data_IF_282419351308
#
_entry.id   IF_282419351308
#
_cell.length_a   1.000
_cell.length_b   1.000
_cell.length_c   1.000
_cell.angle_alpha   90.00
_cell.angle_beta   90.00
_cell.angle_gamma   90.00
#
_symmetry.space_group_name_H-M   'P 1'
#
loop_
_entity.id
_entity.type
_entity.pdbx_description
1 polymer ?
#
# COMPACT_ATOMS: atom_id res chain seq x y z
N UNK A 1 -1.36 -3.07 13.87
CA UNK A 1 -0.25 -3.41 13.23
C UNK A 1 0.40 -2.11 13.02
N UNK A 2 -0.69 -1.11 12.26
CA UNK A 2 0.36 -0.19 11.72
C UNK A 2 0.82 0.63 12.78
N UNK A 3 -0.15 0.80 13.98
CA UNK A 3 0.46 1.44 15.41
C UNK A 3 1.39 1.59 16.31
N UNK A 4 1.85 0.12 16.13
CA UNK A 4 3.22 -0.72 16.57
C UNK A 4 4.29 -0.15 15.81
N UNK A 5 4.69 0.21 14.86
CA UNK A 5 5.73 0.88 14.76
C UNK A 5 6.72 1.96 15.44
N UNK A 6 7.82 2.28 15.32
CA UNK A 6 8.43 3.19 16.18
C UNK A 6 8.11 4.71 15.40
N UNK A 7 8.01 4.71 14.17
CA UNK A 7 7.26 5.85 13.23
C UNK A 7 6.41 5.52 12.56
N UNK A 8 5.47 6.16 12.51
CA UNK A 8 3.92 6.50 11.31
C UNK A 8 4.41 7.12 10.40
N UNK A 9 5.05 7.38 8.60
CA UNK A 9 4.70 8.33 8.04
C UNK A 9 3.19 8.27 7.07
N UNK A 10 2.68 9.19 6.97
CA UNK A 10 1.55 9.83 6.55
C UNK A 10 1.68 11.07 5.03
N UNK A 11 0.67 10.83 4.64
CA UNK A 11 0.47 12.01 2.98
C UNK A 11 -0.31 12.63 3.21
N UNK A 12 -0.05 13.87 3.24
CA UNK A 12 -1.17 15.08 2.77
C UNK A 12 -2.00 15.03 3.44
N UNK A 13 -3.36 15.13 3.05
CA UNK A 13 -4.99 15.23 3.68
C UNK A 13 -5.25 13.76 4.10
N UNK A 14 -4.44 12.28 3.81
CA UNK A 14 -5.02 11.13 4.13
C UNK A 14 -5.35 11.32 5.68
N UNK A 15 -6.64 11.08 5.84
CA UNK A 15 -6.76 11.16 7.90
C UNK A 15 -6.55 9.85 8.33
N UNK A 16 -6.59 9.63 9.46
CA UNK A 16 -6.76 8.88 10.24
C UNK A 16 -7.87 8.30 10.91
N UNK A 17 -8.87 9.47 11.38
CA UNK A 17 -10.31 9.85 11.94
C UNK A 17 -11.49 8.87 11.04
N UNK A 18 -12.17 8.02 11.65
CA UNK A 18 -13.09 7.11 11.04
C UNK A 18 -12.36 6.50 10.24
N UNK A 19 -10.62 5.81 10.09
CA UNK A 19 -10.43 4.94 9.44
C UNK A 19 -9.51 4.25 10.11
N UNK A 20 -9.51 3.85 11.83
CA UNK A 20 -8.44 3.47 12.80
C UNK A 20 -8.72 2.35 12.81
N UNK A 21 -9.52 1.03 12.17
CA UNK A 21 -9.60 0.22 12.00
C UNK A 21 -9.00 -0.90 10.69
N UNK A 22 -8.29 0.71 9.72
CA UNK A 22 -8.15 0.35 8.57
C UNK A 22 -6.78 0.63 8.41
N UNK A 23 -6.48 1.66 8.41
CA UNK A 23 -5.23 2.36 8.28
C UNK A 23 -3.99 2.91 10.07
N UNK A 24 -4.69 2.23 10.69
CA UNK A 24 -4.08 2.80 12.68
C UNK A 24 -4.48 3.75 12.91
N UNK A 25 -4.32 4.83 13.73
CA UNK A 25 -4.39 5.98 14.14
C UNK A 25 -3.10 6.73 14.72
N UNK A 26 -2.42 6.29 14.83
CA UNK A 26 -0.83 7.00 14.99
C UNK A 26 -0.16 7.84 13.66
N UNK A 27 0.34 8.76 13.77
CA UNK A 27 0.99 9.39 13.07
C UNK A 27 2.21 10.44 13.57
N UNK A 28 3.14 9.87 13.10
CA UNK A 28 4.40 10.72 13.50
C UNK A 28 4.99 11.81 12.87
N UNK A 29 5.38 11.41 11.43
CA UNK A 29 5.81 12.38 10.22
C UNK A 29 4.76 12.54 9.27
N UNK A 30 4.22 13.70 8.96
CA UNK A 30 3.33 13.88 8.17
C UNK A 30 3.97 14.89 6.50
N UNK A 31 4.06 14.02 5.49
CA UNK A 31 4.74 14.57 4.05
C UNK A 31 3.52 15.57 4.12
N UNK A 32 3.77 16.88 3.45
CA UNK A 32 2.70 17.52 2.83
C UNK A 32 3.56 18.09 1.83
N UNK A 33 2.49 18.01 0.35
CA UNK A 33 3.11 18.84 -0.99
C UNK A 33 2.64 20.53 -0.80
N UNK A 34 3.17 21.30 -1.74
CA UNK A 34 2.64 22.50 -1.69
C UNK A 34 1.23 22.98 -1.51
N UNK A 35 0.42 21.96 -1.96
CA UNK A 35 -1.13 22.00 -1.85
C UNK A 35 -1.79 21.95 -0.83
N UNK A 36 -0.96 21.20 0.01
CA UNK A 36 -1.30 20.75 1.72
C UNK A 36 -0.60 21.44 2.39
N UNK A 37 0.43 22.43 2.28
CA UNK A 37 1.42 23.08 3.24
C UNK A 37 0.22 24.09 4.53
N UNK A 38 0.92 23.37 5.24
CA UNK A 38 0.34 23.69 6.99
C UNK A 38 -0.97 22.87 7.65
N UNK A 39 -1.14 22.07 6.47
CA UNK A 39 -2.25 20.78 6.73
C UNK A 39 -1.65 19.99 8.04
N UNK A 40 -1.96 19.64 8.81
CA UNK A 40 -1.98 18.61 9.68
C UNK A 40 -3.57 17.92 10.06
N UNK A 41 -3.48 16.48 10.85
CA UNK A 41 -4.65 15.61 11.29
C UNK A 41 -4.24 16.37 12.94
N UNK A 42 -3.75 16.00 13.34
CA UNK A 42 -2.80 15.97 14.87
C UNK A 42 -1.74 17.30 15.56
N UNK A 43 -1.82 18.09 16.05
CA UNK A 43 -1.03 18.97 16.46
C UNK A 43 0.23 18.29 16.56
N UNK A 44 0.37 17.08 17.45
CA UNK A 44 1.61 15.82 18.08
C UNK A 44 2.31 16.06 16.71
N UNK A 45 1.78 15.93 15.57
CA UNK A 45 2.83 15.52 14.13
C UNK A 45 3.67 16.06 13.69
N UNK A 46 5.09 15.66 13.07
CA UNK A 46 5.18 16.28 12.35
C UNK A 46 5.90 16.73 10.94
N UNK A 47 5.52 17.70 10.59
CA UNK A 47 4.83 18.00 9.17
C UNK A 47 6.68 18.22 8.41
N UNK A 48 6.48 17.15 7.34
CA UNK A 48 7.98 18.01 6.35
C UNK A 48 6.86 18.54 4.58
N UNK A 49 7.38 19.17 4.28
CA UNK A 49 6.61 19.71 3.14
C UNK A 49 7.79 19.71 2.40
N UNK A 50 7.35 19.56 0.97
CA UNK A 50 7.89 19.07 0.03
C UNK A 50 8.09 20.23 -1.03
N UNK A 51 9.84 20.36 -1.10
CA UNK A 51 10.06 21.37 -1.63
C UNK A 51 10.82 21.61 -3.22
N UNK A 52 9.87 21.57 -3.47
CA UNK A 52 10.10 20.94 -5.20
C UNK A 52 9.41 22.21 -5.89
N UNK A 53 9.07 23.43 -5.71
CA UNK A 53 8.65 24.36 -6.22
C UNK A 53 9.02 26.11 -5.99
N UNK A 54 8.99 26.68 -6.24
CA UNK A 54 9.44 28.14 -6.00
C UNK A 54 8.42 28.49 -5.02
N UNK A 55 7.33 28.28 -5.36
CA UNK A 55 5.84 28.52 -4.60
C UNK A 55 6.07 27.48 -3.62
N UNK A 56 6.17 26.48 -3.27
CA UNK A 56 6.33 25.54 -1.50
C UNK A 56 7.46 26.36 -1.23
N UNK A 57 8.66 26.62 -1.76
CA UNK A 57 9.49 27.63 -0.89
C UNK A 57 8.72 28.63 -0.38
N UNK A 58 8.16 29.68 -1.31
CA UNK A 58 7.23 31.01 -0.60
C UNK A 58 6.42 31.06 0.63
N UNK A 59 5.79 29.78 0.39
CA UNK A 59 4.28 29.03 1.19
C UNK A 59 4.86 28.80 2.37
N UNK A 60 6.21 27.95 2.53
CA UNK A 60 6.95 27.46 3.69
C UNK A 60 7.19 28.26 4.37
N UNK A 61 8.37 29.75 3.90
CA UNK A 61 8.79 31.05 4.50
C UNK A 61 7.68 31.52 5.23
N UNK A 62 6.57 31.87 4.36
CA UNK A 62 5.49 32.11 4.51
C UNK A 62 4.64 32.14 6.47
N UNK A 63 4.65 30.01 6.15
CA UNK A 63 3.99 29.63 7.11
C UNK A 63 4.96 29.82 8.35
N UNK A 64 6.48 29.52 8.35
CA UNK A 64 7.30 29.64 9.37
C UNK A 64 7.38 30.67 10.05
N UNK A 65 6.97 31.91 9.26
CA UNK A 65 6.86 33.45 9.76
C UNK A 65 5.76 33.64 10.80
N UNK A 66 4.14 33.06 10.15
CA UNK A 66 2.99 33.20 10.64
C UNK A 66 2.69 32.16 12.20
N UNK A 67 3.60 31.28 12.06
CA UNK A 67 3.56 29.80 12.73
C UNK A 67 4.89 29.63 13.66
N UNK A 68 5.95 30.57 14.22
CA UNK A 68 7.08 30.05 14.23
C UNK A 68 7.40 28.83 15.12
N UNK A 69 6.60 28.95 15.59
CA UNK A 69 6.48 26.99 16.91
C UNK A 69 5.81 26.34 16.02
N UNK A 70 5.54 26.40 15.12
CA UNK A 70 5.07 24.80 14.08
C UNK A 70 5.73 23.86 13.72
N UNK A 71 5.60 22.54 14.38
CA UNK A 71 6.31 21.20 13.90
C UNK A 71 6.77 20.86 12.75
N UNK A 72 7.06 21.91 11.48
CA UNK A 72 7.11 22.06 10.18
C UNK A 72 8.62 22.23 9.99
N UNK A 73 9.38 20.97 9.06
CA UNK A 73 10.18 21.00 8.17
C UNK A 73 10.03 20.66 6.81
N UNK A 74 11.04 21.07 6.42
CA UNK A 74 11.26 20.58 4.83
C UNK A 74 12.24 19.92 4.44
N UNK A 75 12.06 19.31 2.98
CA UNK A 75 13.14 18.40 2.41
C UNK A 75 14.16 19.40 2.22
N UNK A 76 15.55 19.07 2.53
CA UNK A 76 16.78 19.60 1.84
C UNK A 76 16.70 19.83 0.52
N UNK A 77 17.05 20.66 -0.61
CA UNK A 77 16.89 21.18 -2.10
C UNK A 77 18.04 19.79 -2.64
N UNK A 78 19.04 19.32 -1.85
CA UNK A 78 19.90 18.76 -1.77
C UNK A 78 18.86 17.28 -2.03
N UNK A 79 18.59 17.00 -1.07
CA UNK A 79 18.00 15.49 -0.70
C UNK A 79 16.60 15.55 -1.68
N UNK A 80 16.31 16.66 -2.01
CA UNK A 80 15.21 16.59 -3.28
C UNK A 80 16.03 16.32 -4.39
N UNK A 81 17.07 16.79 -5.19
CA UNK A 81 17.96 16.41 -6.30
C UNK A 81 17.97 15.57 -6.21
N UNK A 82 18.62 14.39 -4.74
CA UNK A 82 19.05 13.06 -4.88
C UNK A 82 17.73 12.35 -5.20
N UNK A 83 16.90 12.36 -4.71
CA UNK A 83 15.55 11.85 -4.63
C UNK A 83 15.09 11.46 -6.11
N UNK A 84 14.99 12.88 -6.66
CA UNK A 84 14.69 13.24 -8.29
C UNK A 84 15.66 12.12 -9.14
N UNK A 85 17.08 12.56 -8.78
CA UNK A 85 17.56 11.28 -9.40
C UNK A 85 17.51 10.36 -9.79
N UNK A 86 16.75 9.43 -9.24
CA UNK A 86 15.99 7.94 -8.92
C UNK A 86 15.03 8.29 -10.52
N UNK A 87 14.34 9.16 -10.83
CA UNK A 87 13.44 9.28 -11.65
C UNK A 87 13.91 9.92 -12.88
N UNK A 88 13.05 9.78 -14.17
CA UNK A 88 13.00 10.53 -15.36
C UNK A 88 11.89 11.84 -15.03
N UNK A 89 10.93 11.82 -13.96
CA UNK A 89 10.00 13.01 -13.97
C UNK A 89 9.86 13.45 -12.86
N UNK A 90 8.76 14.04 -12.04
CA UNK A 90 8.71 14.42 -10.48
C UNK A 90 7.98 13.27 -9.86
N UNK A 91 9.20 13.16 -8.83
CA UNK A 91 8.31 11.94 -8.05
C UNK A 91 7.54 12.21 -6.99
N UNK A 92 6.64 11.54 -6.27
CA UNK A 92 5.31 11.81 -5.95
C UNK A 92 6.10 12.00 -3.88
N UNK A 93 5.54 12.05 -3.42
CA UNK A 93 5.12 12.56 -1.33
C UNK A 93 5.62 11.00 -0.88
N UNK A 94 5.06 9.86 -1.81
CA UNK A 94 5.11 8.94 -1.32
C UNK A 94 6.66 8.23 -1.79
N UNK A 95 7.03 8.10 -2.46
CA UNK A 95 8.76 8.20 -3.05
C UNK A 95 9.83 8.81 -1.99
N UNK A 96 9.50 9.87 -1.61
CA UNK A 96 10.23 10.97 -0.76
C UNK A 96 10.04 10.32 0.78
N UNK A 97 9.02 9.59 1.14
CA UNK A 97 8.83 9.27 2.12
C UNK A 97 9.91 8.04 2.35
N UNK A 98 9.80 7.02 1.03
CA UNK A 98 10.81 6.20 0.96
C UNK A 98 12.08 6.43 1.09
N UNK A 99 12.62 6.90 0.53
CA UNK A 99 13.82 7.63 0.16
C UNK A 99 14.10 7.86 1.74
N UNK A 100 13.59 8.59 2.63
CA UNK A 100 13.89 9.63 3.57
C UNK A 100 13.72 8.06 5.05
N UNK A 101 13.12 7.38 4.74
CA UNK A 101 12.92 6.43 5.77
C UNK A 101 14.31 5.42 5.58
N UNK A 102 14.27 5.12 4.13
CA UNK A 102 15.70 4.21 4.19
C UNK A 102 17.24 5.11 4.29
N UNK A 103 16.63 6.41 4.71
CA UNK A 103 18.37 6.69 5.26
C UNK A 103 17.73 7.23 7.08
N UNK A 104 16.51 6.54 7.60
CA UNK A 104 16.87 7.06 8.72
C UNK A 104 15.90 5.94 10.07
N UNK A 105 15.59 4.78 9.18
CA UNK A 105 14.92 3.21 9.79
C UNK A 105 15.86 2.48 9.30
N UNK A 106 15.46 1.24 10.40
CA UNK A 106 16.72 0.27 10.25
C UNK A 106 15.72 -0.78 9.79
N UNK A 107 14.19 -0.54 9.41
CA UNK A 107 13.45 -1.39 8.73
C UNK A 107 12.21 -0.54 8.22
N UNK A 108 11.80 -0.87 7.10
CA UNK A 108 10.73 -0.35 6.42
C UNK A 108 9.77 -1.15 5.75
N UNK A 109 8.28 -1.02 6.50
CA UNK A 109 7.22 -1.37 6.00
C UNK A 109 6.00 -0.40 5.35
N UNK A 110 5.87 -0.81 3.97
CA UNK A 110 4.43 0.38 3.12
C UNK A 110 3.61 -0.34 2.77
N UNK A 111 2.70 0.44 3.49
CA UNK A 111 1.52 0.18 3.01
C UNK A 111 0.57 1.41 2.16
N UNK A 112 -0.66 0.73 1.35
CA UNK A 112 -1.43 1.51 0.80
C UNK A 112 -0.73 1.88 -0.75
N UNK A 113 0.35 1.27 -1.11
CA UNK A 113 1.67 1.71 -2.27
C UNK A 113 1.11 1.51 -3.50
N UNK A 114 -0.45 0.92 -4.07
CA UNK A 114 -0.86 0.66 -5.31
C UNK A 114 -0.03 1.41 -6.35
N UNK A 115 0.06 0.97 -7.31
CA UNK A 115 0.16 1.74 -8.37
C UNK A 115 -0.15 1.95 -9.76
N UNK A 116 -1.92 1.19 -9.68
CA UNK A 116 -2.78 1.18 -10.39
C UNK A 116 -3.96 1.10 -10.33
N UNK A 117 -4.77 2.01 -10.23
CA UNK A 117 -6.42 1.73 -9.31
C UNK A 117 -6.99 0.29 -10.15
N UNK A 118 -7.93 0.00 -9.47
CA UNK A 118 -8.69 -1.47 -10.27
C UNK A 118 -8.69 -2.71 -8.72
N UNK A 119 -10.06 -3.46 -9.90
CA UNK A 119 -10.40 -4.40 -8.17
C UNK A 119 -11.41 -3.64 -7.42
N UNK A 120 -11.98 -2.66 -7.28
CA UNK A 120 -11.85 -1.86 -6.00
C UNK A 120 -11.41 -1.54 -4.89
N UNK A 121 -9.99 -0.72 -5.69
CA UNK A 121 -8.80 0.09 -4.89
C UNK A 121 -9.26 1.00 -5.50
N UNK A 122 -9.95 2.32 -4.97
CA UNK A 122 -9.90 3.82 -5.23
C UNK A 122 -8.53 4.39 -5.06
N UNK A 123 -8.66 5.67 -5.30
CA UNK A 123 -6.84 6.17 -5.55
C UNK A 123 -6.85 6.69 -4.27
N UNK A 124 -7.73 6.72 -3.38
CA UNK A 124 -7.45 7.05 -2.22
C UNK A 124 -7.94 5.92 -1.00
N UNK A 125 -8.38 5.90 0.30
CA UNK A 125 -9.27 4.71 0.92
C UNK A 125 -10.40 5.77 1.48
N UNK A 126 -10.07 7.20 1.65
CA UNK A 126 -10.89 7.80 2.25
C UNK A 126 -12.18 9.11 1.12
N UNK A 127 -12.00 9.02 -0.31
CA UNK A 127 -12.13 9.56 -0.90
C UNK A 127 -12.69 9.25 -2.46
N UNK A 128 -13.59 9.62 -3.24
CA UNK A 128 -13.52 9.08 -4.26
C UNK A 128 -13.44 10.34 -5.52
N UNK A 129 -11.96 10.98 -5.10
CA UNK A 129 -11.20 12.03 -6.16
C UNK A 129 -10.34 10.89 -6.84
N UNK A 130 -10.53 11.16 -8.40
CA UNK A 130 -9.51 10.64 -9.11
C UNK A 130 -8.22 11.21 -9.80
N UNK A 131 -6.97 11.34 -9.63
CA UNK A 131 -6.02 12.39 -10.45
C UNK A 131 -6.69 12.79 -11.56
N UNK A 132 -6.33 13.71 -11.69
CA UNK A 132 -7.01 14.23 -12.91
C UNK A 132 -5.98 13.89 -14.27
N UNK A 133 -6.25 13.90 -15.65
CA UNK A 133 -5.52 13.62 -16.56
C UNK A 133 -3.78 14.41 -16.77
N UNK A 134 -4.19 15.33 -15.99
CA UNK A 134 -2.89 16.06 -15.80
C UNK A 134 -1.57 16.44 -14.87
N UNK A 135 -2.45 15.64 -13.38
CA UNK A 135 -1.67 15.74 -12.47
C UNK A 135 -1.50 13.85 -12.40
N UNK A 136 -1.82 13.15 -12.92
CA UNK A 136 -1.03 11.72 -13.43
C UNK A 136 -0.21 11.95 -14.69
N UNK A 137 -0.22 12.84 -15.38
CA UNK A 137 0.70 13.36 -16.42
C UNK A 137 2.39 13.64 -15.85
N UNK A 138 2.42 13.88 -14.65
CA UNK A 138 3.70 14.53 -14.17
C UNK A 138 4.42 13.99 -13.57
N UNK A 139 3.47 12.75 -12.95
CA UNK A 139 4.42 11.65 -12.09
C UNK A 139 4.19 10.47 -12.92
N UNK A 140 5.24 9.17 -12.56
CA UNK A 140 5.50 7.88 -13.19
C UNK A 140 5.09 6.77 -12.08
N UNK A 141 4.04 6.62 -12.03
CA UNK A 141 3.63 5.71 -10.97
C UNK A 141 4.43 4.43 -11.23
N UNK A 142 4.12 3.97 -13.02
CA UNK A 142 4.79 2.54 -13.00
C UNK A 142 6.33 2.96 -12.95
N UNK A 143 7.18 3.68 -13.13
CA UNK A 143 9.09 3.90 -12.81
C UNK A 143 8.83 3.80 -11.37
N UNK A 144 8.60 4.66 -10.23
CA UNK A 144 8.45 4.43 -9.37
C UNK A 144 8.17 3.04 -8.45
N UNK A 145 7.44 2.60 -9.12
CA UNK A 145 6.64 1.15 -8.61
C UNK A 145 7.80 0.06 -9.00
N UNK A 146 8.48 0.48 -10.10
CA UNK A 146 9.81 -0.56 -10.21
C UNK A 146 10.92 -0.35 -9.57
N UNK A 147 11.10 0.95 -8.93
CA UNK A 147 12.32 0.95 -8.08
C UNK A 147 11.54 0.49 -6.92
N UNK A 148 10.50 0.80 -6.33
CA UNK A 148 10.03 -0.14 -4.98
C UNK A 148 9.98 -1.29 -4.94
N UNK A 149 9.60 -2.12 -6.22
CA UNK A 149 9.98 -3.72 -6.44
C UNK A 149 11.11 -4.01 -6.01
N UNK A 150 12.64 -3.42 -7.06
CA UNK A 150 13.75 -4.04 -6.63
C UNK A 150 13.80 -3.56 -5.36
N UNK A 151 13.98 -2.59 -4.46
CA UNK A 151 14.13 -2.24 -3.12
C UNK A 151 13.60 -3.09 -2.38
N UNK A 152 12.29 -3.66 -2.39
CA UNK A 152 11.76 -5.52 -1.41
C UNK A 152 12.26 -5.91 -2.36
N UNK A 153 13.03 -6.70 -3.71
CA UNK A 153 13.20 -8.07 -3.87
C UNK A 153 14.54 -7.95 -3.37
N UNK A 154 15.35 -6.79 -2.34
CA UNK A 154 16.84 -7.12 -1.90
C UNK A 154 16.21 -6.45 -0.58
N UNK A 155 15.13 -6.44 -0.14
CA UNK A 155 15.15 -6.58 1.92
C UNK A 155 15.26 -5.13 2.10
N UNK A 156 15.71 -4.27 1.24
CA UNK A 156 15.21 -2.76 1.89
C UNK A 156 13.93 -2.49 2.42
N UNK A 157 13.14 -2.96 1.45
CA UNK A 157 11.49 -2.61 2.25
C UNK A 157 10.66 -3.72 1.83
N UNK A 158 9.82 -3.78 2.82
CA UNK A 158 8.53 -4.73 2.78
C UNK A 158 7.35 -4.32 2.16
N UNK A 159 6.49 -5.05 1.49
CA UNK A 159 5.30 -4.65 1.14
C UNK A 159 4.36 -5.27 1.86
N UNK A 160 3.04 -4.69 2.44
CA UNK A 160 2.40 -4.91 3.26
C UNK A 160 0.81 -5.47 2.88
N UNK A 161 1.24 -5.07 2.16
CA UNK A 161 -0.58 -5.62 0.93
C UNK A 161 -0.45 -6.97 0.18
N UNK A 162 -1.09 -8.10 0.34
CA UNK A 162 -0.93 -9.03 -0.49
C UNK A 162 -0.94 -8.76 -1.67
N UNK A 163 -0.02 -9.38 -2.38
CA UNK A 163 0.19 -9.69 -3.88
C UNK A 163 0.21 -8.10 -4.56
N UNK A 164 0.81 -7.10 -3.42
CA UNK A 164 0.69 -5.91 -4.38
C UNK A 164 1.99 -6.01 -5.18
N UNK A 165 3.18 -6.79 -4.68
CA UNK A 165 3.93 -7.25 -5.68
C UNK A 165 3.95 -8.12 -6.75
N UNK A 166 2.77 -8.49 -7.17
CA UNK A 166 2.46 -9.33 -8.23
C UNK A 166 3.45 -11.07 -7.81
N UNK A 167 2.90 -12.38 -8.95
CA UNK A 167 3.49 -13.12 -8.34
C UNK A 167 4.81 -13.30 -8.26
N UNK A 168 5.76 -14.20 -6.98
CA UNK A 168 6.47 -14.09 -6.46
C UNK A 168 7.51 -14.72 -7.48
N UNK A 169 7.20 -15.57 -8.71
CA UNK A 169 8.15 -15.75 -9.99
C UNK A 169 8.48 -14.76 -11.40
N UNK A 170 7.33 -14.20 -10.80
CA UNK A 170 7.65 -12.49 -12.05
C UNK A 170 8.29 -11.67 -10.87
N UNK A 171 7.85 -10.79 -9.99
CA UNK A 171 8.75 -10.24 -8.65
C UNK A 171 9.56 -10.09 -8.51
N UNK A 172 10.29 -11.68 -8.39
CA UNK A 172 10.94 -11.72 -7.38
C UNK A 172 10.52 -11.65 -5.75
N UNK A 173 9.48 -11.20 -5.02
CA UNK A 173 9.51 -10.49 -4.13
C UNK A 173 8.14 -11.72 -3.64
N UNK A 174 8.55 -12.37 -2.39
CA UNK A 174 7.68 -13.46 -1.26
C UNK A 174 6.54 -12.73 -0.72
N UNK A 175 5.46 -12.88 -1.28
CA UNK A 175 4.24 -12.59 -0.63
C UNK A 175 3.96 -13.08 1.11
N UNK A 176 4.81 -12.06 2.15
CA UNK A 176 4.89 -12.84 3.36
C UNK A 176 3.38 -12.50 4.18
N UNK A 177 2.71 -11.78 3.84
CA UNK A 177 1.41 -11.60 4.25
C UNK A 177 0.21 -12.29 3.30
N UNK A 178 0.58 -13.29 2.77
CA UNK A 178 -0.49 -13.79 1.88
C UNK A 178 -1.36 -14.60 2.80
N UNK A 179 -2.56 -14.52 2.87
CA UNK A 179 -3.86 -15.31 3.59
C UNK A 179 -3.22 -17.64 2.86
N UNK A 180 -3.74 -17.86 4.19
CA UNK A 180 -2.94 -19.24 4.12
C UNK A 180 -3.98 -20.18 3.31
N UNK A 181 -3.72 -20.49 2.30
CA UNK A 181 -4.54 -21.14 1.18
C UNK A 181 -4.37 -20.08 -0.04
N UNK A 182 -3.75 -19.28 0.00
CA UNK A 182 -3.71 -18.64 -0.98
C UNK A 182 -2.25 -17.88 -1.74
N UNK A 183 -2.26 -17.47 -3.19
CA UNK A 183 -0.91 -17.47 -3.62
C UNK A 183 -1.25 -15.86 -4.02
N UNK A 184 -0.26 -15.60 -5.18
CA UNK A 184 -0.14 -14.66 -6.08
C UNK A 184 -0.39 -15.13 -7.47
N UNK A 185 -1.47 -14.61 -7.98
CA UNK A 185 -1.32 -15.20 -9.94
C UNK A 185 -0.30 -14.36 -10.77
N UNK A 186 0.51 -15.26 -11.27
CA UNK A 186 1.33 -14.14 -12.31
C UNK A 186 0.27 -14.10 -13.80
N UNK A 187 1.21 -13.04 -14.34
CA UNK A 187 0.41 -12.54 -15.40
C UNK A 187 -0.36 -11.72 -15.79
N UNK A 188 -1.13 -11.31 -13.87
CA UNK A 188 -2.29 -10.72 -14.47
C UNK A 188 -1.80 -9.33 -13.56
N UNK A 189 -2.29 -8.15 -13.84
CA UNK A 189 -2.27 -6.97 -12.98
C UNK A 189 -2.92 -6.72 -12.10
N UNK A 190 -3.42 -7.90 -11.29
CA UNK A 190 -4.48 -7.84 -10.17
C UNK A 190 -3.40 -8.10 -9.17
N UNK A 191 -3.39 -7.18 -8.15
CA UNK A 191 -2.52 -7.20 -6.75
C UNK A 191 -3.44 -8.09 -5.39
N UNK A 192 -4.37 -9.42 -5.78
CA UNK A 192 -5.49 -9.92 -4.78
C UNK A 192 -4.88 -11.37 -4.71
N UNK A 193 -4.32 -12.01 -3.73
CA UNK A 193 -4.71 -13.11 -3.44
C UNK A 193 -5.53 -14.06 -4.34
N UNK A 194 -5.24 -15.25 -4.67
CA UNK A 194 -6.30 -16.03 -5.07
C UNK A 194 -5.76 -17.94 -4.93
N UNK A 195 -7.56 -18.64 -4.87
CA UNK A 195 -7.15 -20.23 -4.13
C UNK A 195 -6.19 -20.80 -4.36
N UNK A 196 -4.75 -21.11 -3.69
CA UNK A 196 -3.88 -22.69 -3.99
C UNK A 196 -4.94 -23.50 -4.36
N UNK A 197 -4.06 -24.49 -4.94
CA UNK A 197 -4.61 -25.92 -5.11
C UNK A 197 -4.84 -26.49 -3.69
N UNK A 198 -6.03 -26.74 -4.02
CA UNK A 198 -7.03 -27.61 -2.70
C UNK A 198 -7.34 -26.39 -1.70
N UNK A 199 -7.53 -25.43 -2.35
CA UNK A 199 -8.45 -24.78 -1.27
C UNK A 199 -9.60 -23.94 -2.34
N UNK A 200 -10.29 -23.03 -1.84
CA UNK A 200 -11.04 -22.23 -2.44
C UNK A 200 -11.26 -20.98 -1.48
N UNK A 201 -11.81 -20.13 -1.73
CA UNK A 201 -12.02 -18.64 -1.59
C UNK A 201 -13.55 -18.41 -1.20
N UNK A 202 -13.56 -18.25 0.18
CA UNK A 202 -14.98 -17.91 0.70
C UNK A 202 -15.77 -16.44 0.04
N UNK A 203 -17.13 -16.27 -0.57
CA UNK A 203 -17.45 -15.47 -0.82
C UNK A 203 -16.93 -14.13 -0.11
N UNK A 204 -17.26 -13.01 -1.34
CA UNK A 204 -17.07 -12.10 -0.71
C UNK A 204 -15.94 -11.59 0.84
N UNK A 205 -15.04 -12.28 0.33
CA UNK A 205 -13.87 -12.63 1.10
C UNK A 205 -12.63 -11.92 0.42
N UNK A 206 -11.82 -11.89 1.16
CA UNK A 206 -10.20 -11.33 0.46
C UNK A 206 -9.33 -12.16 1.11
N UNK A 207 -9.45 -12.55 1.98
CA UNK A 207 -8.86 -13.04 3.34
C UNK A 207 -8.79 -14.75 3.46
N UNK A 208 -10.12 -14.90 3.67
CA UNK A 208 -10.70 -16.53 4.11
C UNK A 208 -10.55 -16.88 2.83
N UNK A 209 -9.59 -18.30 3.06
CA UNK A 209 -9.02 -19.40 1.85
C UNK A 209 -9.53 -20.93 2.68
N UNK A 210 -10.69 -21.86 1.96
CA UNK A 210 -10.83 -22.56 3.16
C UNK A 210 -10.76 -23.98 2.35
N UNK A 211 -9.30 -24.92 3.20
CA UNK A 211 -8.96 -26.22 2.74
C UNK A 211 -10.17 -26.84 2.25
N UNK A 212 -10.57 -27.06 0.82
CA UNK A 212 -11.70 -27.72 0.95
C UNK A 212 -11.12 -29.78 1.28
N UNK A 213 -12.35 -30.29 2.00
CA UNK A 213 -12.13 -31.55 2.32
C UNK A 213 -11.94 -32.95 1.05
N UNK A 214 -11.79 -34.07 1.69
CA UNK A 214 -11.93 -35.34 0.77
C UNK A 214 -13.13 -34.99 0.04
N UNK A 215 -13.20 -35.60 -1.73
CA UNK A 215 -14.84 -35.62 -1.60
C UNK A 215 -15.12 -34.33 -2.33
N UNK A 216 -14.69 -33.04 -2.04
CA UNK A 216 -14.99 -31.54 -2.30
C UNK A 216 -14.29 -31.35 -3.90
N UNK A 217 -14.47 -30.80 -5.05
CA UNK A 217 -13.46 -30.07 -5.65
C UNK A 217 -13.44 -28.87 -5.31
N UNK A 218 -11.86 -28.81 -5.09
CA UNK A 218 -11.50 -27.45 -5.01
C UNK A 218 -11.11 -26.78 -6.87
N UNK A 219 -12.10 -25.80 -6.68
CA UNK A 219 -11.32 -24.98 -8.26
C UNK A 219 -10.37 -24.64 -8.42
N UNK A 220 -9.55 -24.07 -7.54
CA UNK A 220 -8.43 -23.24 -7.27
C UNK A 220 -8.08 -21.89 -8.62
N UNK A 221 -6.93 -21.64 -8.11
CA UNK A 221 -7.00 -20.45 -9.53
C UNK A 221 -5.14 -20.64 -10.20
N UNK A 222 -4.45 -21.38 -9.62
CA UNK A 222 -3.43 -21.36 -10.60
C UNK A 222 -3.23 -21.78 -12.12
N UNK A 223 -4.34 -21.88 -13.26
CA UNK A 223 -4.12 -22.17 -14.16
C UNK A 223 -3.70 -20.81 -14.96
N UNK A 224 -2.66 -20.71 -16.07
CA UNK A 224 -2.15 -19.81 -16.16
C UNK A 224 -2.88 -19.09 -17.68
N UNK A 225 -3.33 -17.67 -17.46
CA UNK A 225 -4.11 -17.23 -18.62
C UNK A 225 -5.48 -16.64 -18.57
N UNK A 226 -6.02 -17.25 -17.29
CA UNK A 226 -7.09 -16.75 -17.21
C UNK A 226 -7.28 -15.70 -16.18
N UNK A 227 -8.14 -14.64 -16.99
CA UNK A 227 -8.32 -13.32 -16.04
C UNK A 227 -9.23 -13.39 -14.72
N UNK A 228 -8.22 -13.57 -13.53
CA UNK A 228 -8.93 -13.25 -12.04
C UNK A 228 -10.04 -12.93 -12.06
N UNK A 229 -10.59 -13.24 -11.90
CA UNK A 229 -12.41 -12.46 -11.39
C UNK A 229 -12.42 -12.58 -10.08
N UNK A 230 -13.31 -11.61 -9.42
CA UNK A 230 -13.13 -11.97 -8.43
C UNK A 230 -14.21 -13.12 -7.51
N UNK A 231 -14.63 -13.73 -8.43
CA UNK A 231 -15.04 -15.09 -8.15
C UNK A 231 -14.03 -16.31 -8.51
N UNK A 232 -13.44 -15.72 -9.27
CA UNK A 232 -12.26 -17.15 -9.83
C UNK A 232 -12.09 -17.93 -8.32
N UNK A 233 -12.17 -19.52 -8.35
CA UNK A 233 -11.69 -20.09 -7.32
C UNK A 233 -12.77 -19.84 -5.91
N UNK A 234 -14.05 -19.64 -6.23
CA UNK A 234 -14.88 -19.57 -5.18
C UNK A 234 -15.21 -21.21 -5.07
N UNK A 235 -15.66 -21.17 -3.58
CA UNK A 235 -16.38 -22.00 -2.67
C UNK A 235 -17.71 -22.40 -3.56
N UNK A 236 -17.60 -23.74 -3.23
CA UNK A 236 -19.05 -24.37 -3.81
C UNK A 236 -20.17 -23.75 -2.55
N UNK A 237 -21.40 -23.77 -2.92
CA UNK A 237 -22.24 -23.42 -1.73
C UNK A 237 -22.68 -24.71 -0.44
N UNK A 238 -21.91 -26.01 -0.86
CA UNK A 238 -21.56 -26.73 -0.01
C UNK A 238 -20.88 -26.35 1.20
N UNK A 239 -20.06 -25.78 0.19
CA UNK A 239 -18.62 -25.84 1.45
C UNK A 239 -18.49 -24.66 2.08
N UNK A 240 -19.72 -23.30 1.58
CA UNK A 240 -19.82 -22.32 2.32
C UNK A 240 -21.33 -22.37 3.57
N UNK A 241 -21.70 -23.25 3.43
CA UNK A 241 -22.81 -24.15 4.32
C UNK A 241 -21.61 -24.63 5.69
N UNK A 242 -20.98 -25.21 5.25
CA UNK A 242 -20.09 -25.48 6.16
C UNK A 242 -19.06 -24.67 7.01
N UNK A 243 -18.72 -23.66 6.20
CA UNK A 243 -18.36 -22.64 6.61
C UNK A 243 -19.04 -22.01 7.69
N UNK A 244 -20.33 -21.78 7.81
CA UNK A 244 -21.23 -20.85 7.83
C UNK A 244 -22.05 -21.50 9.02
N UNK A 245 -21.84 -22.50 9.77
CA UNK A 245 -22.22 -23.63 10.84
C UNK A 245 -20.75 -23.72 11.19
N UNK A 246 -19.89 -23.05 11.05
CA UNK A 246 -18.34 -23.30 11.68
C UNK A 246 -17.44 -24.74 11.34
N UNK A 247 -18.30 -25.64 10.77
CA UNK A 247 -17.29 -26.91 10.32
C UNK A 247 -16.35 -26.72 10.02
N UNK A 248 -16.55 -25.51 8.88
CA UNK A 248 -14.85 -25.58 8.44
C UNK A 248 -14.36 -23.78 8.55
N UNK A 249 -13.28 -23.62 9.03
CA UNK A 249 -12.78 -22.11 9.24
C UNK A 249 -11.90 -21.89 8.47
N UNK A 250 -11.50 -20.78 8.18
CA UNK A 250 -10.58 -19.94 7.59
C UNK A 250 -9.13 -20.25 8.33
N UNK A 251 -8.25 -20.67 7.17
CA UNK A 251 -7.06 -20.98 7.93
C UNK A 251 -6.41 -19.39 8.35
N UNK A 252 -5.98 -19.29 9.95
CA UNK A 252 -5.43 -17.79 10.39
C UNK A 252 -4.49 -17.19 9.22
N UNK A 253 -4.20 -16.26 8.65
CA UNK A 253 -3.21 -15.78 8.53
C UNK A 253 -2.10 -15.81 9.59
N UNK A 254 -0.65 -15.70 9.22
CA UNK A 254 0.30 -15.64 10.23
C UNK A 254 0.72 -13.75 10.40
N UNK A 255 -0.75 -13.75 11.78
CA UNK A 255 -0.49 -12.51 12.20
C UNK A 255 0.58 -12.79 13.38
N UNK A 256 1.54 -12.31 12.51
CA UNK A 256 3.20 -12.08 13.19
C UNK A 256 4.44 -12.36 12.50
N UNK A 257 4.34 -11.07 11.89
CA UNK A 257 5.52 -10.04 12.33
C UNK A 257 5.29 -8.75 11.89
#
# INVERSE_FOLDING_TARGET
MIDSFDAVFRFNVGPTNGYEDKVGSRTTYRLVNTNHAGWHEKQSEVDIQQLQSKIGLLLYLKHRKTHPNARLFAFDPQFSVYVSKNLKVLPTGGFFAIWLALQKCAQLFVYGFHFEPGFGIGHHYFNSEKPSQGKAAIHDYKAEYKVILHLARNGFLRLMEPCIAGCEKESGVPCLNCPRGSACQCGTGNPMPVASAGYCRARDSFSCFLKCPPGFPCPGQLEAGAQANLHSGACSQVLMELHANGTLQCEPTDEGM
#
